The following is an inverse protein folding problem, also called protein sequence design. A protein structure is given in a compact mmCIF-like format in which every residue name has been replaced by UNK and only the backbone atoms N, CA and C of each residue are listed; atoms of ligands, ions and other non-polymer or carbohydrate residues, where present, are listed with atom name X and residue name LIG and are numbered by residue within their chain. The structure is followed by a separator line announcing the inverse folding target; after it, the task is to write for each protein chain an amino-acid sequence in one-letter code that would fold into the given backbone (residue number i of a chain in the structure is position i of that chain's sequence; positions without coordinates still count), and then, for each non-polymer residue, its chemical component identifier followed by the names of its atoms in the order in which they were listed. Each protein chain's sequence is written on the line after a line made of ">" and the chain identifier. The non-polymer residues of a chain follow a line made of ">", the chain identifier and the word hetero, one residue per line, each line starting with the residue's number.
data_IF_638778035409
#
_entry.id   IF_638778035409
#
_cell.length_a   1.000
_cell.length_b   1.000
_cell.length_c   1.000
_cell.angle_alpha   90.00
_cell.angle_beta   90.00
_cell.angle_gamma   90.00
#
_symmetry.space_group_name_H-M   'P 1'
#
loop_
_entity.id
_entity.type
_entity.pdbx_description
1 polymer ?
#
# COMPACT_ATOMS: atom_id res chain seq x y z
N UNK A 1 -9.19 4.42 -4.78
CA UNK A 1 -8.13 4.94 -3.99
C UNK A 1 -6.70 5.03 -4.93
N UNK A 2 -5.96 6.39 -4.76
CA UNK A 2 -4.92 6.49 -5.29
C UNK A 2 -3.76 5.90 -4.30
N UNK A 3 -3.03 5.47 -4.80
CA UNK A 3 -1.81 4.92 -3.38
C UNK A 3 -0.35 5.42 -3.87
N UNK A 4 0.36 6.22 -3.58
CA UNK A 4 1.84 7.03 -4.38
C UNK A 4 2.91 6.40 -3.72
N UNK A 5 3.64 6.28 -3.86
CA UNK A 5 5.41 5.93 -3.62
C UNK A 5 6.52 7.04 -3.76
N UNK A 6 6.60 7.84 -2.88
CA UNK A 6 7.32 8.70 -3.20
C UNK A 6 8.97 8.29 -3.07
N UNK A 7 9.64 9.15 -3.96
CA UNK A 7 11.03 8.50 -3.43
C UNK A 7 12.01 9.44 -2.65
N UNK A 8 11.37 10.49 -1.43
CA UNK A 8 11.71 11.34 -0.87
C UNK A 8 11.43 10.23 0.70
N UNK A 9 12.27 9.80 1.15
CA UNK A 9 12.13 9.06 1.88
C UNK A 9 12.20 9.83 3.76
N UNK A 10 12.99 11.18 3.35
CA UNK A 10 12.71 11.79 4.75
C UNK A 10 11.38 12.75 4.61
N UNK A 11 10.38 12.81 3.74
CA UNK A 11 9.17 13.81 3.57
C UNK A 11 8.69 13.29 4.98
N UNK A 12 7.83 14.42 5.50
CA UNK A 12 7.39 14.06 6.56
C UNK A 12 5.94 15.27 6.05
N UNK A 13 5.12 14.30 6.66
CA UNK A 13 3.40 15.10 5.94
C UNK A 13 3.16 14.52 4.10
N UNK A 14 2.54 15.84 3.81
CA UNK A 14 2.25 15.82 2.03
C UNK A 14 2.64 17.77 2.23
N UNK A 15 3.05 18.14 3.12
CA UNK A 15 2.98 20.06 2.73
C UNK A 15 4.12 20.39 2.01
N UNK A 16 5.02 19.24 1.50
CA UNK A 16 6.34 19.46 0.05
C UNK A 16 6.02 18.56 -0.77
N UNK A 17 4.93 17.61 -0.91
CA UNK A 17 4.75 16.90 -2.09
C UNK A 17 5.21 17.42 -3.35
N UNK A 18 5.53 16.79 -4.22
CA UNK A 18 5.76 16.86 -5.64
C UNK A 18 5.98 15.66 -6.78
N UNK A 19 5.24 15.18 -7.06
CA UNK A 19 4.49 14.60 -8.00
C UNK A 19 5.72 13.87 -9.02
N UNK A 20 6.80 14.97 -9.14
CA UNK A 20 7.60 14.87 -10.37
C UNK A 20 8.62 13.65 -9.48
N UNK A 21 8.29 13.70 -8.12
CA UNK A 21 9.37 12.55 -7.36
C UNK A 21 8.30 11.44 -6.81
N UNK A 22 7.72 10.89 -7.58
CA UNK A 22 7.11 9.92 -7.28
C UNK A 22 7.93 8.77 -8.35
N UNK A 23 7.26 7.67 -7.10
CA UNK A 23 8.43 6.19 -7.89
C UNK A 23 7.29 5.66 -8.39
N UNK A 24 6.04 5.60 -7.82
CA UNK A 24 5.22 5.08 -8.13
C UNK A 24 3.78 4.96 -7.85
N UNK A 25 2.56 5.43 -8.71
CA UNK A 25 1.60 5.59 -8.30
C UNK A 25 0.72 5.09 -9.20
N UNK A 26 -0.43 4.26 -8.16
CA UNK A 26 -1.20 3.27 -9.18
C UNK A 26 -2.29 3.70 -8.46
N UNK A 27 -3.43 3.01 -9.11
CA UNK A 27 -5.05 2.94 -8.85
C UNK A 27 -5.50 2.10 -7.98
N UNK A 28 -6.02 1.62 -7.06
CA UNK A 28 -6.57 0.72 -6.35
C UNK A 28 -8.12 0.82 -5.77
N UNK A 29 -8.50 -0.03 -6.75
CA UNK A 29 -10.26 -0.23 -6.01
C UNK A 29 -10.53 -0.35 -4.88
N UNK A 30 -10.88 0.41 -3.61
CA UNK A 30 -11.51 -0.15 -2.71
C UNK A 30 -12.80 -1.50 -2.65
N UNK A 31 -11.98 -2.06 -0.82
CA UNK A 31 -13.04 -3.15 -1.29
C UNK A 31 -13.65 -2.63 0.31
N UNK A 32 -15.34 -3.19 0.39
CA UNK A 32 -15.80 -2.90 1.25
C UNK A 32 -15.40 -4.52 2.55
N UNK A 33 -14.96 -4.09 3.78
CA UNK A 33 -14.19 -4.09 4.70
C UNK A 33 -15.51 -5.04 6.16
N UNK A 34 -15.83 -6.03 6.12
CA UNK A 34 -16.81 -6.38 7.04
C UNK A 34 -17.18 -5.87 8.40
N UNK A 35 -15.97 -5.21 9.00
CA UNK A 35 -15.53 -4.56 10.28
C UNK A 35 -15.53 -3.36 10.67
N UNK A 36 -15.80 -3.24 11.09
CA UNK A 36 -15.21 -0.96 11.10
C UNK A 36 -13.88 -1.17 12.06
N UNK A 37 -13.30 -0.74 11.74
CA UNK A 37 -11.69 -0.36 12.31
C UNK A 37 -11.09 1.06 12.59
N UNK A 38 -11.05 1.47 13.73
CA UNK A 38 -11.07 2.71 13.92
C UNK A 38 -9.88 3.12 13.76
N UNK A 39 -8.77 2.16 13.90
CA UNK A 39 -6.94 2.67 13.47
C UNK A 39 -6.41 2.28 12.35
N UNK A 40 -6.22 3.04 11.12
CA UNK A 40 -5.27 2.58 10.03
C UNK A 40 -4.67 1.63 10.50
N UNK A 41 -4.85 0.11 9.68
CA UNK A 41 -4.10 -0.84 9.39
C UNK A 41 -3.62 -1.38 8.67
N UNK A 42 -2.14 -1.79 8.55
CA UNK A 42 -1.48 -2.76 7.36
C UNK A 42 -1.55 -3.92 7.77
N UNK A 43 -2.12 -4.73 6.77
CA UNK A 43 -2.01 -6.14 7.11
C UNK A 43 -0.92 -6.68 5.62
N UNK A 44 0.11 -7.38 5.69
CA UNK A 44 0.75 -8.55 4.76
C UNK A 44 0.31 -9.42 5.22
N UNK A 45 -0.08 -9.96 4.16
CA UNK A 45 -0.96 -11.44 4.00
C UNK A 45 -0.98 -12.21 2.58
N UNK A 46 -1.35 -13.40 2.56
CA UNK A 46 -1.30 -14.54 1.92
C UNK A 46 0.55 -14.14 1.02
N UNK A 47 1.32 -14.36 1.96
CA UNK A 47 2.70 -14.18 1.93
C UNK A 47 2.91 -16.02 0.95
N UNK A 48 3.35 -15.61 -0.20
CA UNK A 48 4.34 -16.77 -0.86
C UNK A 48 5.64 -16.62 -1.00
N UNK A 49 6.75 -17.50 -1.59
CA UNK A 49 8.08 -17.71 -2.13
C UNK A 49 8.80 -15.92 -2.77
N UNK A 50 7.51 -15.52 -3.12
CA UNK A 50 7.72 -14.37 -4.32
C UNK A 50 6.74 -13.22 -4.45
N UNK A 51 5.61 -13.21 -3.38
CA UNK A 51 4.52 -12.20 -3.63
C UNK A 51 4.09 -12.12 -2.10
N UNK A 52 3.64 -11.09 -2.03
CA UNK A 52 2.08 -10.84 -0.75
C UNK A 52 1.18 -9.78 -0.98
N UNK A 53 -0.08 -10.00 -0.30
CA UNK A 53 -1.32 -9.38 -0.43
C UNK A 53 -0.88 -8.48 0.43
N UNK A 54 -1.27 -6.95 0.43
CA UNK A 54 -0.67 -5.67 1.55
C UNK A 54 -2.43 -5.11 1.34
N UNK A 55 -2.48 -5.32 2.95
CA UNK A 55 -3.57 -4.55 2.89
C UNK A 55 -4.03 -3.37 3.38
N UNK A 56 -4.28 -1.94 3.00
CA UNK A 56 -4.94 -0.97 4.22
C UNK A 56 -6.33 -0.68 4.24
N UNK A 57 -6.02 -0.99 5.55
CA UNK A 57 -7.93 -1.13 6.10
C UNK A 57 -7.82 0.08 6.76
N UNK A 58 -9.33 0.83 6.77
CA UNK A 58 -9.88 1.75 7.87
C UNK A 58 -11.52 2.10 7.23
N UNK A 59 -11.76 2.09 8.65
CA UNK A 59 -13.14 2.00 9.09
C UNK A 59 -13.94 0.64 8.28
N UNK A 60 -14.72 1.19 7.56
CA UNK A 60 -15.50 -0.27 6.34
C UNK A 60 -14.26 -0.57 5.32
N UNK A 61 -13.19 0.15 4.74
CA UNK A 61 -12.68 0.32 3.66
C UNK A 61 -11.50 -0.82 3.95
N UNK A 62 -10.95 -1.59 2.74
CA UNK A 62 -9.83 -2.61 2.70
C UNK A 62 -9.29 -1.33 0.99
N UNK A 63 -8.07 -1.72 1.05
CA UNK A 63 -7.53 -0.99 -0.27
C UNK A 63 -6.31 -2.28 -0.66
N UNK A 64 -6.99 -3.19 -1.40
CA UNK A 64 -5.75 -4.03 -1.54
C UNK A 64 -4.69 -4.20 -2.57
N UNK A 65 -3.18 -4.19 -2.32
CA UNK A 65 -2.59 -4.58 -3.52
C UNK A 65 -1.74 -5.25 -3.55
N UNK A 66 -1.24 -6.27 -4.34
CA UNK A 66 -0.47 -7.00 -4.68
C UNK A 66 0.81 -6.61 -4.50
N UNK A 67 2.03 -7.25 -3.49
CA UNK A 67 3.55 -7.14 -4.36
C UNK A 67 4.38 -8.17 -4.73
N UNK A 68 4.80 -8.25 -5.55
CA UNK A 68 5.96 -9.51 -6.19
C UNK A 68 7.28 -8.82 -5.90
N UNK A 69 8.49 -10.21 -5.47
CA UNK A 69 9.83 -10.06 -5.39
C UNK A 69 10.58 -11.21 -6.11
N UNK A 70 11.18 -10.94 -6.64
CA UNK A 70 12.39 -12.00 -7.12
C UNK A 70 13.28 -12.44 -7.08
N UNK A 71 12.87 -13.87 -6.53
CA UNK A 71 13.67 -15.31 -6.41
C UNK A 71 15.29 -14.57 -6.33
N UNK A 72 15.92 -14.50 -5.45
CA UNK A 72 17.20 -13.91 -5.12
C UNK A 72 18.44 -14.85 -4.56
N UNK A 73 17.63 -16.46 -4.19
CA UNK A 73 18.64 -17.21 -4.08
C UNK A 73 18.45 -18.18 -4.66
N UNK A 74 19.17 -18.54 -5.67
CA UNK A 74 19.70 -19.89 -6.39
C UNK A 74 21.28 -19.79 -6.42
#
# INVERSE_FOLDING_TARGET
>A
WTLIFNKDANMRGTGNYDEAKDALRIEVAPQEFPLPVETMTFVIGDVTDTSANVYLIWEKTSVPFTIEVEKTWE
#
